data_IF_659715516783
#
_entry.id   IF_659715516783
#
_cell.length_a   1.000
_cell.length_b   1.000
_cell.length_c   1.000
_cell.angle_alpha   90.00
_cell.angle_beta   90.00
_cell.angle_gamma   90.00
#
_symmetry.space_group_name_H-M   'P 1'
#
loop_
_entity.id
_entity.type
_entity.pdbx_description
1 polymer ?
#
# COMPACT_ATOMS: atom_id res chain seq x y z
N UNK A 1 51.92 10.60 49.59
CA UNK A 1 52.92 10.24 48.28
C UNK A 1 52.23 9.06 47.68
N UNK A 2 50.77 9.07 46.67
CA UNK A 2 50.53 10.48 45.81
C UNK A 2 49.26 9.98 45.55
N UNK A 3 48.51 11.04 45.40
CA UNK A 3 46.63 10.98 45.27
C UNK A 3 46.85 10.38 43.53
N UNK A 4 45.98 10.10 42.73
CA UNK A 4 45.12 9.92 41.73
C UNK A 4 44.20 9.35 42.11
N UNK A 5 43.02 10.14 41.82
CA UNK A 5 41.59 9.98 41.60
C UNK A 5 41.77 9.91 40.03
N UNK A 6 40.94 9.39 39.25
CA UNK A 6 40.29 9.40 37.92
C UNK A 6 39.06 8.39 37.73
N UNK A 7 37.50 9.77 37.24
CA UNK A 7 37.05 9.28 36.75
C UNK A 7 35.89 8.28 36.58
N UNK A 8 34.37 8.34 37.01
CA UNK A 8 33.21 7.89 36.34
C UNK A 8 33.21 7.94 34.93
N UNK A 9 32.77 6.68 34.45
CA UNK A 9 32.84 6.16 33.23
C UNK A 9 31.09 5.74 33.29
N UNK A 10 29.85 6.38 33.30
CA UNK A 10 28.59 6.62 33.05
C UNK A 10 28.68 5.43 31.58
N UNK A 11 28.62 4.31 31.20
CA UNK A 11 28.68 3.83 30.12
C UNK A 11 27.10 3.92 29.71
N UNK A 12 26.17 5.23 29.52
CA UNK A 12 24.86 4.74 28.73
C UNK A 12 24.77 4.12 27.50
N UNK A 13 24.46 2.90 27.68
CA UNK A 13 23.96 2.11 26.14
C UNK A 13 22.32 2.30 26.29
N UNK A 14 21.91 3.69 26.09
CA UNK A 14 21.37 3.95 25.03
C UNK A 14 21.07 2.55 23.65
N UNK A 15 20.49 1.88 24.08
CA UNK A 15 20.32 1.07 22.46
C UNK A 15 19.67 1.77 21.68
N UNK A 16 19.74 2.52 21.05
CA UNK A 16 18.82 3.24 20.37
C UNK A 16 18.52 1.70 19.57
N UNK A 17 17.22 1.09 19.83
CA UNK A 17 16.91 0.68 18.54
C UNK A 17 16.70 1.97 17.97
N UNK A 18 17.60 1.10 16.61
CA UNK A 18 17.58 1.28 15.56
C UNK A 18 16.26 0.67 15.34
N UNK A 19 15.03 1.34 15.34
CA UNK A 19 14.34 0.77 14.46
C UNK A 19 14.33 1.03 13.04
N UNK A 20 14.77 -0.48 12.85
CA UNK A 20 14.52 -0.85 11.03
C UNK A 20 13.24 -0.15 10.66
N UNK A 21 13.50 1.19 9.99
CA UNK A 21 11.99 1.69 9.36
C UNK A 21 11.31 0.66 9.10
N UNK A 22 10.40 0.32 9.66
CA UNK A 22 9.28 -1.04 9.06
C UNK A 22 8.70 -0.69 8.35
N UNK A 23 9.25 -0.56 6.96
CA UNK A 23 8.70 -0.56 5.80
C UNK A 23 7.56 -0.45 5.71
N UNK A 24 6.47 0.00 5.47
CA UNK A 24 5.54 0.27 6.10
C UNK A 24 4.96 -0.98 5.17
N UNK A 25 4.29 -2.26 6.02
CA UNK A 25 3.69 -3.16 5.06
C UNK A 25 3.19 -3.04 4.01
N UNK A 26 1.94 -1.82 3.74
CA UNK A 26 1.34 -1.77 2.89
C UNK A 26 2.23 -0.53 1.47
N UNK A 27 3.19 0.18 1.85
CA UNK A 27 4.04 0.41 1.03
C UNK A 27 4.72 -0.20 -0.22
N UNK A 28 4.71 0.25 -1.15
CA UNK A 28 4.93 -0.46 -2.43
C UNK A 28 4.13 -0.73 -3.39
N UNK A 29 4.70 -1.20 -4.78
CA UNK A 29 3.49 -1.41 -5.55
C UNK A 29 2.90 -3.12 -5.30
N UNK A 30 1.50 -3.02 -6.09
CA UNK A 30 0.84 -4.54 -5.78
C UNK A 30 0.04 -4.96 -7.22
N UNK A 31 0.17 -5.85 -7.75
CA UNK A 31 -1.27 -6.68 -9.02
C UNK A 31 -1.88 -7.01 -7.72
N UNK A 32 -3.38 -6.36 -7.88
CA UNK A 32 -4.28 -7.18 -7.85
C UNK A 32 -5.28 -6.97 -8.68
N UNK A 33 -5.84 -8.46 -8.68
CA UNK A 33 -6.57 -9.30 -9.35
C UNK A 33 -8.01 -9.78 -8.54
N UNK A 34 -8.88 -9.95 -9.46
CA UNK A 34 -10.31 -9.59 -8.90
C UNK A 34 -11.41 -10.20 -9.74
N UNK A 35 -12.76 -10.78 -9.73
CA UNK A 35 -13.91 -11.31 -10.79
C UNK A 35 -15.11 -10.44 -10.28
N UNK A 36 -15.53 -9.37 -11.32
CA UNK A 36 -16.31 -8.45 -11.04
C UNK A 36 -17.32 -9.38 -11.97
N UNK A 37 -18.21 -10.08 -11.74
CA UNK A 37 -19.46 -10.38 -12.46
C UNK A 37 -19.43 -11.32 -13.73
N UNK A 38 -18.58 -12.53 -13.10
CA UNK A 38 -17.55 -12.76 -14.53
C UNK A 38 -16.70 -12.20 -15.32
N UNK A 39 -16.20 -10.94 -15.08
CA UNK A 39 -15.12 -10.24 -15.48
C UNK A 39 -13.95 -10.40 -15.03
N UNK A 40 -13.08 -10.69 -15.38
CA UNK A 40 -11.65 -10.83 -14.95
C UNK A 40 -10.83 -9.13 -14.53
N UNK A 41 -10.58 -8.83 -13.38
CA UNK A 41 -10.15 -7.28 -13.51
C UNK A 41 -8.67 -7.45 -12.84
N UNK A 42 -8.37 -6.96 -13.58
CA UNK A 42 -6.33 -6.47 -12.95
C UNK A 42 -6.40 -4.76 -12.81
N UNK A 43 -5.31 -4.76 -11.84
CA UNK A 43 -5.30 -3.51 -11.25
C UNK A 43 -3.79 -3.41 -10.91
N UNK A 44 -3.09 -2.33 -11.30
CA UNK A 44 -2.04 -1.92 -9.94
C UNK A 44 -1.75 -0.87 -9.08
N UNK A 45 -1.82 -1.28 -8.16
CA UNK A 45 -1.49 -0.31 -7.11
C UNK A 45 -0.32 0.18 -6.69
N UNK A 46 0.00 1.53 -6.75
CA UNK A 46 1.45 2.04 -5.86
C UNK A 46 0.95 2.96 -5.09
N UNK A 47 1.67 2.33 -3.81
CA UNK A 47 1.52 3.18 -2.39
C UNK A 47 2.79 3.64 -2.24
N UNK A 48 2.82 5.01 -1.91
CA UNK A 48 4.03 5.58 -1.09
C UNK A 48 3.71 6.08 0.10
N UNK A 49 4.89 6.45 1.01
CA UNK A 49 4.82 6.95 2.32
C UNK A 49 5.70 7.96 2.19
N UNK A 50 5.05 9.14 2.89
CA UNK A 50 5.92 10.45 2.83
C UNK A 50 5.21 11.58 4.30
N UNK A 51 6.26 12.72 4.73
CA UNK A 51 5.85 13.25 5.95
C UNK A 51 4.63 13.68 6.15
N UNK A 52 3.85 13.74 5.09
CA UNK A 52 2.62 14.20 5.46
C UNK A 52 1.71 12.74 5.18
N UNK A 53 1.86 11.98 4.39
CA UNK A 53 0.97 10.52 4.93
C UNK A 53 1.12 9.72 3.71
N UNK A 54 0.53 8.62 3.20
CA UNK A 54 0.08 7.74 2.73
C UNK A 54 -0.14 8.57 1.07
N UNK A 55 0.23 8.59 -0.21
CA UNK A 55 0.05 8.59 -1.32
C UNK A 55 0.02 7.36 -2.14
N UNK A 56 -1.20 7.13 -2.72
CA UNK A 56 -1.27 6.11 -3.28
C UNK A 56 -1.88 6.12 -4.67
N UNK A 57 -1.87 5.39 -5.60
CA UNK A 57 -2.42 5.92 -7.24
C UNK A 57 -2.62 3.98 -7.65
N UNK A 58 -3.74 4.26 -8.57
CA UNK A 58 -4.49 2.55 -8.85
C UNK A 58 -4.31 3.04 -10.01
N UNK A 59 -4.27 1.77 -11.05
CA UNK A 59 -4.51 1.64 -12.82
C UNK A 59 -5.13 0.62 -12.92
N UNK A 60 -5.84 0.53 -14.06
CA UNK A 60 -6.36 -0.87 -14.76
C UNK A 60 -6.45 -0.77 -16.60
N UNK A 61 -5.26 -1.12 -17.19
CA UNK A 61 -4.92 -0.78 -18.20
C UNK A 61 -4.36 0.62 -18.10
N UNK A 62 -4.52 1.31 -19.11
CA UNK A 62 -4.51 2.65 -19.83
C UNK A 62 -5.63 3.65 -18.77
N UNK A 63 -6.80 2.90 -17.74
CA UNK A 63 -7.54 4.05 -16.78
C UNK A 63 -6.78 3.90 -15.67
N UNK A 64 -6.38 5.24 -15.26
CA UNK A 64 -6.05 5.66 -14.10
C UNK A 64 -7.33 6.16 -13.14
N UNK A 65 -7.35 5.25 -11.61
CA UNK A 65 -8.23 5.65 -10.80
C UNK A 65 -7.44 6.47 -9.36
N UNK A 66 -8.21 7.94 -9.07
CA UNK A 66 -8.24 8.83 -7.90
C UNK A 66 -8.29 7.92 -6.81
N UNK A 67 -6.82 7.61 -6.10
CA UNK A 67 -7.27 6.94 -4.56
C UNK A 67 -7.71 8.30 -3.66
N UNK A 68 -8.20 7.71 -2.92
CA UNK A 68 -8.64 8.74 -1.77
C UNK A 68 -8.52 7.96 -0.61
N UNK A 69 -8.42 8.82 0.56
CA UNK A 69 -8.54 8.22 2.09
C UNK A 69 -7.51 6.97 2.21
N UNK A 70 -6.81 7.05 1.86
CA UNK A 70 -5.80 5.80 1.75
C UNK A 70 -5.33 5.60 3.23
N UNK A 71 -5.81 4.46 4.20
CA UNK A 71 -5.30 3.91 5.39
C UNK A 71 -4.54 2.59 5.78
N UNK A 72 -3.34 2.51 6.30
CA UNK A 72 -3.33 1.37 6.83
C UNK A 72 -2.60 1.09 8.61
N UNK A 73 -3.15 0.13 8.78
CA UNK A 73 -2.67 -0.31 10.12
C UNK A 73 -2.84 -1.58 10.86
N UNK A 74 -1.97 -1.71 11.26
CA UNK A 74 -1.78 -3.66 11.76
C UNK A 74 -1.89 -4.30 10.35
N UNK A 75 -1.44 -3.97 9.30
CA UNK A 75 -1.43 -5.38 8.46
C UNK A 75 -3.03 -4.74 7.41
N UNK A 76 -3.40 -4.16 7.75
CA UNK A 76 -4.87 -4.04 7.30
C UNK A 76 -4.86 -2.57 6.28
N UNK A 77 -5.11 -2.76 5.31
CA UNK A 77 -5.31 -1.87 4.37
C UNK A 77 -6.84 -0.94 3.99
N UNK A 78 -6.91 0.21 3.79
CA UNK A 78 -8.66 0.64 3.75
C UNK A 78 -8.61 1.66 2.79
N UNK A 79 -8.72 2.44 1.16
CA UNK A 79 -9.17 3.18 0.56
C UNK A 79 -9.93 3.29 -0.37
N UNK A 80 -10.78 4.32 -0.89
CA UNK A 80 -11.77 4.15 -1.91
C UNK A 80 -10.69 5.04 -3.25
N UNK A 81 -11.21 4.54 -4.61
CA UNK A 81 -10.78 4.99 -5.67
C UNK A 81 -11.98 5.81 -6.45
N UNK A 82 -12.07 6.43 -7.31
CA UNK A 82 -12.74 7.18 -7.91
C UNK A 82 -12.09 7.21 -9.46
N UNK A 83 -12.91 7.27 -10.61
CA UNK A 83 -12.67 7.00 -11.81
C UNK A 83 -13.64 7.10 -12.89
N UNK A 84 -13.27 7.26 -14.22
CA UNK A 84 -14.16 7.20 -15.48
C UNK A 84 -13.71 5.40 -15.99
N UNK A 85 -14.79 5.02 -16.25
CA UNK A 85 -14.48 3.62 -17.33
C UNK A 85 -15.43 3.68 -18.39
N UNK A 86 -15.28 3.32 -19.85
CA UNK A 86 -15.82 4.07 -20.42
C UNK A 86 -17.33 5.45 -20.58
N UNK A 87 -16.34 6.53 -19.93
CA UNK A 87 -17.43 7.58 -19.82
C UNK A 87 -18.39 7.48 -18.27
N UNK A 88 -18.36 6.40 -18.16
CA UNK A 88 -19.45 5.64 -16.73
C UNK A 88 -18.34 6.36 -15.31
N UNK A 89 -19.28 6.78 -14.47
CA UNK A 89 -18.52 7.11 -13.27
C UNK A 89 -18.17 5.47 -12.30
N UNK A 90 -17.59 5.38 -11.99
CA UNK A 90 -17.06 4.58 -10.95
C UNK A 90 -16.21 4.39 -9.83
N UNK A 91 -16.55 4.24 -8.83
CA UNK A 91 -16.30 4.21 -7.38
C UNK A 91 -16.18 2.89 -7.13
N UNK A 92 -15.20 2.78 -5.83
CA UNK A 92 -14.78 1.58 -5.04
C UNK A 92 -14.27 1.84 -3.51
N UNK A 93 -14.91 1.14 -2.52
CA UNK A 93 -14.68 0.77 -1.50
C UNK A 93 -13.63 -0.18 -0.66
N UNK A 94 -12.25 -0.24 -0.83
CA UNK A 94 -11.64 -1.29 -0.56
C UNK A 94 -11.25 -1.42 0.79
N UNK A 95 -10.97 -2.54 0.90
CA UNK A 95 -10.61 -2.96 2.25
C UNK A 95 -9.80 -4.46 2.24
N UNK A 96 -8.87 -4.58 2.77
CA UNK A 96 -7.53 -5.64 2.12
C UNK A 96 -6.55 -5.72 3.64
N UNK A 97 -6.35 -7.14 3.97
CA UNK A 97 -5.08 -7.55 4.78
C UNK A 97 -3.69 -8.32 3.97
N UNK A 98 -2.62 -7.39 4.33
CA UNK A 98 -1.42 -7.49 3.95
C UNK A 98 -1.22 -8.59 5.07
N UNK A 99 -0.52 -9.70 3.70
CA UNK A 99 0.29 -10.65 4.78
C UNK A 99 1.34 -10.83 3.89
N UNK A 100 2.71 -10.49 4.27
CA UNK A 100 4.20 -10.26 4.06
C UNK A 100 3.67 -10.47 2.14
N UNK A 101 4.00 -10.44 1.21
CA UNK A 101 3.86 -10.06 0.08
C UNK A 101 2.45 -10.31 -0.94
N UNK A 102 1.73 -10.68 0.28
CA UNK A 102 0.78 -10.93 -0.46
C UNK A 102 -0.49 -9.86 0.10
N UNK A 103 -2.00 -9.52 -1.24
CA UNK A 103 -2.91 -8.52 -0.34
C UNK A 103 -4.24 -9.31 -0.35
N UNK A 104 -5.21 -9.32 0.66
CA UNK A 104 -6.51 -10.12 0.12
C UNK A 104 -7.52 -9.50 0.88
N UNK A 105 -8.25 -9.06 -0.10
CA UNK A 105 -9.68 -8.29 0.14
C UNK A 105 -10.71 -8.38 -0.32
N UNK A 106 -11.67 -7.45 -0.23
CA UNK A 106 -13.00 -7.04 -1.05
C UNK A 106 -12.90 -5.89 -1.28
N UNK A 107 -13.72 -5.51 -2.09
CA UNK A 107 -14.17 -4.44 -2.59
C UNK A 107 -15.58 -4.14 -3.01
N UNK A 108 -16.17 -2.93 -2.75
CA UNK A 108 -17.77 -2.44 -2.57
C UNK A 108 -17.57 -1.29 -3.96
N UNK A 109 -18.69 -2.18 -5.11
CA UNK A 109 -18.21 -0.81 -5.92
C UNK A 109 -19.60 -0.25 -6.41
N UNK A 110 -19.08 0.85 -6.90
CA UNK A 110 -20.89 1.79 -7.77
C UNK A 110 -19.87 1.81 -9.09
N UNK A 111 -20.94 1.61 -10.49
CA UNK A 111 -21.12 1.40 -11.54
C UNK A 111 -22.29 2.21 -12.28
N UNK A 112 -22.46 3.61 -12.48
CA UNK A 112 -23.37 3.94 -13.37
C UNK A 112 -24.43 3.97 -12.68
N UNK A 113 -24.34 3.78 -11.05
CA UNK A 113 -25.66 3.98 -10.27
C UNK A 113 -26.31 2.45 -9.61
N UNK A 114 -25.86 1.71 -10.60
CA UNK A 114 -25.30 0.15 -10.12
C UNK A 114 -24.46 -0.29 -8.86
N UNK A 115 -24.68 -0.86 -7.59
CA UNK A 115 -24.08 -1.60 -6.51
C UNK A 115 -23.17 -2.85 -7.20
N UNK A 116 -22.43 -3.42 -6.12
CA UNK A 116 -21.73 -4.86 -5.82
C UNK A 116 -20.64 -4.72 -5.46
N UNK A 117 -20.16 -5.55 -5.20
CA UNK A 117 -18.80 -6.67 -4.39
C UNK A 117 -18.24 -7.23 -5.07
N UNK A 118 -16.93 -7.58 -4.78
CA UNK A 118 -16.13 -9.07 -5.12
C UNK A 118 -14.67 -8.77 -4.33
N UNK A 119 -14.27 -9.67 -4.45
CA UNK A 119 -13.35 -10.37 -3.74
C UNK A 119 -12.55 -10.19 -4.77
N UNK A 120 -10.68 -9.47 -4.09
CA UNK A 120 -9.61 -9.17 -5.09
C UNK A 120 -8.64 -10.04 -4.25
N UNK A 121 -7.44 -11.08 -4.83
CA UNK A 121 -6.31 -11.41 -4.25
C UNK A 121 -5.05 -10.40 -4.85
N UNK A 122 -4.17 -9.85 -4.64
CA UNK A 122 -3.07 -9.45 -4.64
C UNK A 122 -1.75 -9.74 -4.63
N UNK A 123 -0.76 -9.69 -5.53
CA UNK A 123 0.93 -9.64 -4.74
C UNK A 123 1.54 -8.40 -5.05
N UNK A 124 2.63 -8.26 -4.31
CA UNK A 124 3.62 -7.72 -4.54
C UNK A 124 4.12 -7.82 -5.52
N UNK A 125 4.65 -6.32 -6.51
CA UNK A 125 4.95 -6.56 -7.65
C UNK A 125 6.48 -6.94 -7.59
N UNK A 126 7.59 -7.61 -7.92
CA UNK A 126 8.60 -7.75 -8.29
C UNK A 126 9.11 -6.83 -8.76
N UNK A 127 9.72 -6.36 -7.94
CA UNK A 127 10.51 -5.06 -8.56
C UNK A 127 11.49 -5.12 -10.16
N UNK A 128 10.19 -4.95 -11.17
CA UNK A 128 10.67 -4.51 -12.48
C UNK A 128 12.11 -3.07 -12.30
N UNK A 129 13.16 -3.83 -11.84
CA UNK A 129 14.26 -2.87 -12.18
C UNK A 129 14.05 -2.20 -13.28
N UNK A 130 13.89 -0.69 -13.49
CA UNK A 130 13.85 -0.13 -15.10
C UNK A 130 14.58 -0.75 -15.72
N UNK A 131 14.15 -1.70 -16.88
CA UNK A 131 14.61 -1.68 -18.30
C UNK A 131 15.03 -0.84 -18.71
N UNK A 132 16.17 -0.01 -18.89
CA UNK A 132 16.66 1.14 -19.45
C UNK A 132 16.29 0.79 -21.12
N UNK A 133 15.03 1.58 -21.74
CA UNK A 133 14.40 1.45 -23.17
C UNK A 133 16.30 1.68 -23.96
N UNK A 134 16.05 0.52 -24.10
CA UNK A 134 17.36 0.21 -25.81
C UNK A 134 16.97 0.70 -27.09
#
# INVERSE_FOLDING_TARGET
MRIVSLALVVIGFSTGMIRAEEQDAAVGTWELEGNAGGTDLKFTLKVTKDAKGYKATMTSGDTVFTVKDFQAKDGTVKFKTEGKYNDTDVTGSWAGKVKGDGIKGSVDYEFGGSTGSFDFEGKRAKDKKDKPKE
#
